data_IF_089622802865
#
_entry.id   IF_089622802865
#
_cell.length_a   1.000
_cell.length_b   1.000
_cell.length_c   1.000
_cell.angle_alpha   90.00
_cell.angle_beta   90.00
_cell.angle_gamma   90.00
#
_symmetry.space_group_name_H-M   'P 1'
#
loop_
_entity.id
_entity.type
_entity.pdbx_description
1 polymer ?
#
# COMPACT_ATOMS: atom_id res chain seq x y z
N UNK A 1 60.58 9.26 -32.20
CA UNK A 1 59.75 10.61 -31.79
C UNK A 1 58.24 9.60 -31.93
N UNK A 2 57.43 10.64 -30.86
CA UNK A 2 56.28 10.78 -31.23
C UNK A 2 55.27 9.44 -31.04
N UNK A 3 54.71 9.27 -29.20
CA UNK A 3 53.42 8.69 -29.39
C UNK A 3 52.62 9.37 -30.07
N UNK A 4 51.24 8.21 -30.37
CA UNK A 4 50.09 8.40 -30.29
C UNK A 4 49.03 7.60 -30.13
N UNK A 5 48.44 7.43 -28.84
CA UNK A 5 47.57 6.36 -28.67
C UNK A 5 45.97 7.32 -29.01
N UNK A 6 45.56 6.50 -29.53
CA UNK A 6 44.01 6.88 -29.89
C UNK A 6 43.23 5.81 -29.45
N UNK A 7 42.72 6.05 -27.82
CA UNK A 7 41.72 5.55 -27.18
C UNK A 7 40.34 5.40 -27.98
N UNK A 8 40.03 3.89 -27.83
CA UNK A 8 38.54 3.30 -28.12
C UNK A 8 37.69 4.28 -27.22
N UNK A 9 36.62 4.83 -27.48
CA UNK A 9 35.50 5.11 -26.53
C UNK A 9 34.68 4.26 -27.36
N UNK A 10 34.02 3.32 -26.19
CA UNK A 10 33.11 1.79 -26.14
C UNK A 10 32.24 2.40 -25.74
N UNK A 11 31.23 3.45 -26.97
CA UNK A 11 29.78 3.83 -25.95
C UNK A 11 29.20 2.40 -25.45
N UNK A 12 28.91 2.25 -24.35
CA UNK A 12 28.11 1.38 -23.56
C UNK A 12 26.59 2.07 -23.66
N UNK A 13 26.12 1.34 -24.84
CA UNK A 13 24.42 1.89 -24.70
C UNK A 13 23.82 1.49 -23.67
N UNK A 14 23.30 2.04 -22.62
CA UNK A 14 22.38 1.70 -21.55
C UNK A 14 21.37 0.46 -21.73
N UNK A 15 21.50 -0.50 -21.93
CA UNK A 15 20.16 -1.64 -22.07
C UNK A 15 19.11 -0.75 -20.94
N UNK A 16 18.04 -0.10 -22.01
CA UNK A 16 16.63 -0.11 -20.89
C UNK A 16 16.58 -1.55 -20.90
N UNK A 17 16.46 -2.20 -19.91
CA UNK A 17 16.02 -2.94 -19.22
C UNK A 17 14.10 -3.15 -19.11
N UNK A 18 13.76 -3.41 -19.99
CA UNK A 18 12.16 -3.44 -20.50
C UNK A 18 11.62 -3.83 -18.71
N UNK A 19 10.71 -2.42 -18.38
CA UNK A 19 10.09 -2.82 -17.97
C UNK A 19 9.04 -3.71 -17.73
N UNK A 20 8.99 -4.96 -17.79
CA UNK A 20 8.19 -5.87 -17.40
C UNK A 20 7.36 -5.60 -17.06
N UNK A 21 5.70 -5.38 -17.18
CA UNK A 21 4.58 -5.31 -16.70
C UNK A 21 4.70 -5.82 -15.59
N UNK A 22 4.88 -5.04 -13.88
CA UNK A 22 4.75 -6.17 -13.03
C UNK A 22 3.49 -6.06 -12.74
N UNK A 23 3.21 -7.40 -12.81
CA UNK A 23 1.54 -7.42 -12.79
C UNK A 23 1.28 -7.36 -11.24
N UNK A 24 0.09 -6.37 -10.82
CA UNK A 24 -0.06 -5.75 -9.63
C UNK A 24 0.80 -6.47 -8.61
N UNK A 25 1.25 -6.31 -7.61
CA UNK A 25 2.17 -6.83 -6.59
C UNK A 25 1.14 -6.69 -5.92
N UNK A 26 0.61 -7.82 -6.04
CA UNK A 26 -0.35 -8.48 -5.08
C UNK A 26 -0.45 -9.77 -4.28
N UNK A 27 0.84 -9.12 -3.28
CA UNK A 27 0.67 -10.46 -2.45
C UNK A 27 -0.72 -10.92 -1.35
N UNK A 28 -0.55 -11.87 -1.00
CA UNK A 28 -1.84 -12.88 -0.11
C UNK A 28 -2.46 -11.60 0.66
N UNK A 29 -1.11 -10.97 1.50
CA UNK A 29 -1.70 -10.52 2.94
C UNK A 29 -2.34 -8.73 2.66
N UNK A 30 -1.92 -8.86 1.20
CA UNK A 30 -2.06 -7.40 0.54
C UNK A 30 -3.88 -7.74 0.11
N UNK A 31 -4.14 -8.29 -0.45
CA UNK A 31 -5.53 -8.97 -0.92
C UNK A 31 -6.63 -9.05 0.20
N UNK A 32 -5.45 -9.94 1.19
CA UNK A 32 -6.75 -9.52 2.54
C UNK A 32 -6.72 -8.76 3.46
N UNK A 33 -6.07 -7.64 2.80
CA UNK A 33 -5.94 -6.31 3.35
C UNK A 33 -7.22 -5.82 3.22
N UNK A 34 -7.16 -5.75 1.43
CA UNK A 34 -8.00 -5.10 0.68
C UNK A 34 -9.65 -4.52 0.92
N UNK A 35 -9.70 -6.73 1.28
CA UNK A 35 -11.20 -7.09 0.92
C UNK A 35 -11.26 -7.47 2.84
N UNK A 36 -10.86 -6.89 3.72
CA UNK A 36 -11.27 -6.52 4.83
C UNK A 36 -11.16 -7.84 5.78
N UNK A 37 -10.53 -8.90 5.29
CA UNK A 37 -10.22 -10.81 5.97
C UNK A 37 -9.29 -10.37 6.79
N UNK A 38 -9.72 -10.29 8.08
CA UNK A 38 -8.90 -9.91 9.00
C UNK A 38 -8.52 -11.32 9.63
N UNK A 39 -8.67 -12.88 9.50
CA UNK A 39 -8.62 -13.78 10.11
C UNK A 39 -7.25 -14.50 9.06
N UNK A 40 -7.36 -13.87 8.07
CA UNK A 40 -6.25 -14.15 6.68
C UNK A 40 -4.93 -13.35 7.21
N UNK A 41 -5.17 -12.10 7.39
CA UNK A 41 -4.55 -11.72 7.77
C UNK A 41 -3.07 -11.40 8.97
N UNK A 42 -4.36 -12.15 10.32
CA UNK A 42 -3.23 -12.35 11.15
C UNK A 42 -2.98 -13.92 10.99
N UNK A 43 -3.56 -14.77 10.41
CA UNK A 43 -2.62 -16.71 9.91
C UNK A 43 -1.54 -15.75 9.45
N UNK A 44 -1.56 -14.97 7.97
CA UNK A 44 -0.32 -14.61 7.22
C UNK A 44 0.78 -13.99 8.21
N UNK A 45 0.55 -13.30 8.85
CA UNK A 45 1.51 -12.56 9.77
C UNK A 45 2.15 -13.41 11.09
N UNK A 46 1.19 -14.53 11.39
CA UNK A 46 1.93 -15.92 12.22
C UNK A 46 2.78 -16.46 11.78
N UNK A 47 2.53 -17.10 10.61
CA UNK A 47 3.25 -17.83 9.48
C UNK A 47 4.40 -16.62 9.28
N UNK A 48 4.40 -16.26 8.57
CA UNK A 48 5.06 -15.02 7.68
C UNK A 48 5.52 -13.31 8.52
N UNK A 49 5.78 -13.19 9.30
CA UNK A 49 6.16 -12.27 9.51
C UNK A 49 6.42 -10.41 9.28
N UNK A 50 7.74 -11.59 8.40
CA UNK A 50 7.92 -10.73 7.22
C UNK A 50 6.75 -10.10 6.34
N UNK A 51 6.04 -11.02 5.94
CA UNK A 51 5.15 -9.83 5.15
C UNK A 51 4.25 -8.68 5.20
N UNK A 52 4.17 -8.03 6.85
CA UNK A 52 4.41 -6.92 6.84
C UNK A 52 4.93 -5.69 6.67
N UNK A 53 6.00 -6.01 5.71
CA UNK A 53 6.46 -4.84 4.86
C UNK A 53 6.57 -5.12 3.46
N UNK A 54 5.18 -6.16 2.84
CA UNK A 54 4.85 -5.91 1.56
C UNK A 54 4.21 -4.81 0.95
N UNK A 55 4.44 -4.58 -0.07
CA UNK A 55 4.21 -3.16 -0.29
C UNK A 55 3.55 -3.48 -1.75
N UNK A 56 2.57 -2.59 -2.38
CA UNK A 56 1.20 -2.92 -3.65
C UNK A 56 2.46 -1.51 -4.40
N UNK A 57 2.11 -2.46 -5.54
CA UNK A 57 2.91 -1.22 -6.92
C UNK A 57 3.03 0.59 -6.34
N UNK A 58 2.22 0.93 -5.57
CA UNK A 58 1.79 2.13 -5.10
C UNK A 58 2.62 2.51 -3.83
N UNK A 59 3.71 1.67 -3.71
CA UNK A 59 4.49 1.67 -2.27
C UNK A 59 3.50 1.69 -1.09
N UNK A 60 2.34 1.40 -1.26
CA UNK A 60 1.40 1.21 0.35
C UNK A 60 1.53 -0.10 0.42
N UNK A 61 1.78 -0.10 1.89
CA UNK A 61 1.50 -1.12 3.24
C UNK A 61 1.15 -1.23 3.36
N UNK A 62 0.77 -2.89 4.06
CA UNK A 62 -0.74 -3.36 4.91
C UNK A 62 -1.23 -2.20 5.73
N UNK A 63 -0.86 -1.33 6.45
CA UNK A 63 -1.70 0.11 7.23
C UNK A 63 -2.47 0.69 6.48
N UNK A 64 -1.62 1.14 5.48
CA UNK A 64 -2.29 2.47 4.51
C UNK A 64 -3.49 1.49 3.50
N UNK A 65 -3.17 0.30 2.78
CA UNK A 65 -4.66 -0.28 2.17
C UNK A 65 -5.48 -0.29 3.10
N UNK A 66 -5.18 -1.01 4.45
CA UNK A 66 -6.34 -0.69 5.37
C UNK A 66 -7.16 0.22 5.58
N UNK A 67 -6.98 1.06 5.39
CA UNK A 67 -6.97 3.01 5.73
C UNK A 67 -7.77 3.08 4.56
N UNK A 68 -6.67 2.88 2.91
CA UNK A 68 -7.68 3.31 2.18
C UNK A 68 -9.00 2.57 1.66
N UNK A 69 -8.67 1.31 2.29
CA UNK A 69 -9.60 0.42 1.63
C UNK A 69 -11.17 0.39 2.96
N UNK A 70 -10.78 1.15 3.77
CA UNK A 70 -11.84 1.63 5.21
C UNK A 70 -12.19 0.28 5.52
N UNK A 71 -11.19 -0.34 6.21
CA UNK A 71 -11.20 -1.38 6.86
C UNK A 71 -10.52 -1.48 8.19
N UNK A 72 -11.87 -1.09 9.17
CA UNK A 72 -11.41 -0.36 10.61
C UNK A 72 -10.78 -1.72 11.10
N UNK A 73 -11.19 -2.92 11.33
CA UNK A 73 -11.13 -3.80 11.84
C UNK A 73 -9.21 -4.68 11.84
N UNK A 74 -9.81 -4.72 10.54
CA UNK A 74 -8.14 -4.86 10.46
C UNK A 74 -6.99 -4.29 10.67
N UNK A 75 -7.36 -2.62 10.77
CA UNK A 75 -6.32 -1.39 11.32
C UNK A 75 -6.24 -2.01 12.83
N UNK A 76 -7.62 -1.36 13.56
CA UNK A 76 -7.29 -2.14 14.93
C UNK A 76 -6.55 -3.84 15.14
N UNK A 77 -6.54 -4.60 14.36
CA UNK A 77 -5.54 -5.45 15.04
C UNK A 77 -4.24 -5.11 14.65
N UNK A 78 -4.02 -4.68 13.48
CA UNK A 78 -2.51 -4.16 13.26
C UNK A 78 -1.76 -3.91 14.41
N UNK A 79 -2.48 -2.58 15.46
CA UNK A 79 -2.44 -1.79 16.46
C UNK A 79 -2.20 -2.69 17.88
N UNK A 80 -2.98 -3.50 17.86
CA UNK A 80 -3.09 -4.96 19.32
C UNK A 80 -2.13 -5.49 18.90
N UNK A 81 -1.44 -5.68 17.70
CA UNK A 81 -0.27 -6.83 17.51
C UNK A 81 1.38 -6.02 17.83
N UNK A 82 1.34 -6.29 19.14
CA UNK A 82 2.61 -5.60 20.13
C UNK A 82 4.11 -6.37 19.45
N UNK A 83 4.24 -7.77 18.91
CA UNK A 83 4.77 -8.33 18.39
C UNK A 83 5.78 -7.76 17.19
N UNK A 84 5.04 -6.84 16.55
CA UNK A 84 5.65 -6.45 15.06
C UNK A 84 6.16 -4.72 15.48
N UNK A 85 7.12 -4.26 14.51
CA UNK A 85 7.92 -3.25 14.60
C UNK A 85 7.10 -2.02 13.56
N UNK A 86 6.05 -2.16 14.27
CA UNK A 86 5.30 -1.29 13.65
C UNK A 86 5.14 0.22 13.62
N UNK A 87 6.50 0.89 14.93
CA UNK A 87 6.76 2.22 14.38
C UNK A 87 7.07 2.54 12.70
N UNK A 88 7.75 1.97 11.89
CA UNK A 88 8.27 1.66 10.42
C UNK A 88 6.93 1.78 9.79
N UNK A 89 6.08 1.11 10.21
CA UNK A 89 4.86 0.49 9.25
C UNK A 89 3.84 1.63 9.07
N UNK A 90 3.67 2.16 10.49
CA UNK A 90 2.70 3.13 10.69
C UNK A 90 3.09 4.70 10.23
N UNK A 91 4.33 4.91 9.87
CA UNK A 91 4.88 6.08 9.69
C UNK A 91 5.30 5.94 8.00
N UNK A 92 4.86 4.76 7.93
CA UNK A 92 4.83 5.05 5.90
C UNK A 92 4.60 5.60 5.07
N UNK A 93 4.73 6.28 3.96
CA UNK A 93 4.53 6.80 3.26
C UNK A 93 4.21 6.40 2.02
N UNK A 94 2.81 6.68 0.72
CA UNK A 94 2.85 5.73 -0.47
C UNK A 94 4.18 6.45 -1.17
N UNK A 95 4.23 6.03 -2.35
CA UNK A 95 4.77 6.37 -3.59
C UNK A 95 4.44 8.18 -3.57
N UNK A 96 3.03 9.00 -3.67
CA UNK A 96 2.88 10.44 -3.70
C UNK A 96 3.04 11.21 -2.22
N UNK A 97 3.93 10.06 -0.65
CA UNK A 97 3.69 11.01 0.11
C UNK A 97 2.45 10.97 1.15
N UNK A 98 1.61 10.53 0.71
CA UNK A 98 0.38 10.55 1.40
C UNK A 98 0.43 9.27 2.87
N UNK A 99 0.79 10.24 3.75
CA UNK A 99 0.21 9.11 4.89
C UNK A 99 -1.05 8.76 5.15
N UNK A 100 -1.14 7.62 6.23
CA UNK A 100 -2.17 6.77 6.84
C UNK A 100 -3.70 7.78 6.93
N UNK A 101 -2.92 9.07 7.57
CA UNK A 101 -4.33 10.38 7.78
C UNK A 101 -4.48 10.90 6.23
N UNK A 102 -4.12 10.95 5.49
CA UNK A 102 -3.91 11.37 4.29
C UNK A 102 -5.37 10.91 3.46
N UNK A 103 -5.10 9.58 3.61
CA UNK A 103 -5.64 8.28 2.76
C UNK A 103 -6.74 8.18 3.31
N UNK A 104 -7.12 8.42 4.84
CA UNK A 104 -8.60 8.31 5.56
C UNK A 104 -9.60 9.24 5.51
N UNK A 105 -8.80 10.35 5.14
CA UNK A 105 -9.26 11.93 4.61
C UNK A 105 -9.53 12.04 2.85
N UNK A 106 -8.99 11.19 2.10
CA UNK A 106 -9.64 10.54 0.88
C UNK A 106 -10.43 10.14 0.68
N UNK A 107 -11.93 10.65 0.55
CA UNK A 107 -12.88 9.68 -0.12
C UNK A 107 -12.38 8.92 -1.43
N UNK A 108 -12.40 8.21 -0.91
CA UNK A 108 -12.33 6.70 -2.07
C UNK A 108 -13.44 7.19 -3.11
N UNK A 109 -12.71 7.22 -4.44
CA UNK A 109 -12.99 7.92 -5.66
C UNK A 109 -14.14 6.92 -5.83
N UNK A 110 -13.51 5.47 -6.25
CA UNK A 110 -14.61 4.33 -6.03
C UNK A 110 -15.45 3.77 -5.59
N UNK A 111 -15.44 4.35 -4.20
CA UNK A 111 -16.56 3.67 -3.25
C UNK A 111 -17.47 5.28 -2.65
N UNK A 112 -17.97 5.35 -3.95
CA UNK A 112 -19.58 5.89 -4.27
C UNK A 112 -20.60 5.15 -3.90
N UNK A 113 -21.33 4.76 -2.70
CA UNK A 113 -22.41 3.84 -2.67
C UNK A 113 -23.55 4.86 -3.14
N UNK A 114 -22.99 5.92 -3.28
CA UNK A 114 -24.11 7.18 -3.57
C UNK A 114 -24.26 7.85 -5.02
N UNK A 115 -24.29 6.52 -6.06
CA UNK A 115 -24.11 7.35 -7.09
C UNK A 115 -25.72 7.85 -7.62
N UNK A 116 -25.96 7.94 -6.32
CA UNK A 116 -27.94 8.67 -6.19
C UNK A 116 -28.45 8.76 -4.87
N UNK A 117 -27.25 9.63 -3.71
CA UNK A 117 -28.18 9.82 -2.52
C UNK A 117 -27.46 10.55 -1.71
N UNK A 118 -28.34 12.05 -1.44
CA UNK A 118 -28.18 12.93 -0.62
C UNK A 118 -27.41 13.63 0.58
N UNK A 119 -27.12 14.45 0.79
CA UNK A 119 -25.87 14.82 2.00
C UNK A 119 -26.13 13.64 3.94
N UNK A 120 -27.82 13.58 3.70
CA UNK A 120 -28.16 13.00 4.47
C UNK A 120 -27.61 11.77 4.87
N UNK A 121 -27.61 10.88 3.66
CA UNK A 121 -27.28 9.25 3.24
C UNK A 121 -25.56 8.70 3.57
N UNK A 122 -24.92 10.09 3.55
CA UNK A 122 -23.53 9.83 3.49
C UNK A 122 -22.89 10.13 5.20
N UNK A 123 -23.86 11.12 5.87
CA UNK A 123 -23.77 11.46 7.13
C UNK A 123 -24.11 9.66 7.90
N UNK A 124 -25.11 9.20 7.34
CA UNK A 124 -25.86 8.12 8.35
C UNK A 124 -24.58 6.77 7.67
N UNK A 125 -23.89 6.99 7.06
CA UNK A 125 -22.98 5.49 6.62
C UNK A 125 -21.53 6.30 7.37
N UNK A 126 -21.15 7.86 7.52
CA UNK A 126 -20.02 8.10 8.49
C UNK A 126 -20.19 7.71 9.66
N UNK A 127 -21.39 7.95 10.15
CA UNK A 127 -22.04 7.72 11.95
C UNK A 127 -21.92 6.24 11.93
N UNK A 128 -22.41 5.38 11.03
CA UNK A 128 -21.77 3.94 11.32
C UNK A 128 -20.81 3.64 11.15
N UNK A 129 -19.82 4.06 10.46
CA UNK A 129 -18.27 3.84 10.47
C UNK A 129 -17.33 4.41 11.79
N UNK A 130 -18.04 4.97 12.09
CA UNK A 130 -17.36 5.77 13.44
C UNK A 130 -17.63 4.77 14.34
N UNK A 131 -18.76 4.03 14.49
CA UNK A 131 -19.26 3.01 15.86
C UNK A 131 -18.41 1.73 15.65
#
# INVERSE_FOLDING_TARGET
MSHAEKGRKKQRGKKKAGKGKRGKAQTPILIATKNGVTEMVEKILEEFPVAIQDEDAEQKNVALLAVENRQPHVYKFLLKKENIPTDSVFRHVDFRGNSALHLAATQCEEYRPWLISGSALQMQWEIKWFQ
#
